data_IF_133804859731
#
_entry.id   IF_133804859731
#
_cell.length_a   1.000
_cell.length_b   1.000
_cell.length_c   1.000
_cell.angle_alpha   90.00
_cell.angle_beta   90.00
_cell.angle_gamma   90.00
#
_symmetry.space_group_name_H-M   'P 1'
#
loop_
_entity.id
_entity.type
_entity.pdbx_description
1 polymer ?
#
# COMPACT_ATOMS: atom_id res chain seq x y z
N UNK A 1 -21.60 2.97 -2.40
CA UNK A 1 -20.06 3.53 -3.05
C UNK A 1 -19.17 2.73 -3.53
N UNK A 2 -18.63 2.40 -4.97
CA UNK A 2 -17.70 1.44 -5.18
C UNK A 2 -16.03 2.26 -4.95
N UNK A 3 -15.61 1.35 -3.97
CA UNK A 3 -14.32 1.25 -3.62
C UNK A 3 -13.37 0.06 -4.09
N UNK A 4 -12.12 0.83 -4.58
CA UNK A 4 -11.47 0.54 -5.42
C UNK A 4 -9.72 0.22 -4.46
N UNK A 5 -9.34 -0.64 -4.72
CA UNK A 5 -8.06 -1.48 -4.41
C UNK A 5 -6.99 -1.53 -5.67
N UNK A 6 -5.59 -0.94 -5.24
CA UNK A 6 -4.69 -0.93 -6.07
C UNK A 6 -4.62 -2.21 -5.97
N UNK A 7 -4.19 -3.13 -6.62
CA UNK A 7 -3.81 -4.71 -6.49
C UNK A 7 -2.92 -4.98 -7.16
N UNK A 8 -1.59 -5.61 -7.77
CA UNK A 8 -0.47 -6.14 -8.96
C UNK A 8 -0.80 -5.12 -9.86
N UNK A 9 -0.86 -3.85 -9.93
CA UNK A 9 -0.50 -2.96 -11.22
C UNK A 9 -1.89 -2.93 -11.89
N UNK A 10 -2.67 -3.20 -11.03
CA UNK A 10 -4.56 -2.72 -11.19
C UNK A 10 -5.37 -2.23 -10.65
N UNK A 11 -6.40 -1.45 -10.34
CA UNK A 11 -7.25 -1.15 -9.90
C UNK A 11 -8.53 -2.62 -10.00
N UNK A 12 -8.97 -3.08 -9.14
CA UNK A 12 -9.73 -3.66 -8.75
C UNK A 12 -10.84 -3.49 -7.65
N UNK A 13 -12.24 -4.12 -7.77
CA UNK A 13 -13.20 -3.71 -6.79
C UNK A 13 -13.28 -3.95 -5.68
N UNK A 14 -12.96 -3.63 -4.47
CA UNK A 14 -12.25 -3.99 -3.15
C UNK A 14 -12.48 -5.32 -2.65
N UNK A 15 -13.73 -6.02 -2.80
CA UNK A 15 -14.09 -7.54 -2.47
C UNK A 15 -13.66 -8.42 -3.54
N UNK A 16 -12.72 -7.92 -4.41
CA UNK A 16 -12.28 -8.89 -4.98
C UNK A 16 -10.40 -8.67 -4.80
N UNK A 17 -9.99 -7.74 -4.29
CA UNK A 17 -8.50 -7.76 -3.34
C UNK A 17 -8.43 -9.19 -2.23
N UNK A 18 -7.90 -10.06 -2.77
CA UNK A 18 -8.01 -11.60 -2.23
C UNK A 18 -6.93 -11.99 -2.56
N UNK A 19 -6.44 -12.55 -0.97
CA UNK A 19 -5.13 -13.99 -1.11
C UNK A 19 -5.96 -14.69 -0.32
N UNK A 20 -4.39 -16.20 -1.01
CA UNK A 20 -5.11 -17.69 -0.35
C UNK A 20 -4.31 -17.44 1.56
N UNK A 21 -5.62 -18.65 1.83
CA UNK A 21 -4.67 -18.58 3.54
C UNK A 21 -3.83 -18.78 4.01
N UNK A 22 -3.21 -20.02 2.55
CA UNK A 22 -1.47 -19.87 3.09
C UNK A 22 -0.88 -18.96 2.33
N UNK A 23 -1.08 -17.99 2.18
CA UNK A 23 -0.18 -16.62 2.16
C UNK A 23 0.62 -16.55 3.11
N UNK A 24 2.72 -16.38 2.34
CA UNK A 24 3.45 -16.48 3.19
C UNK A 24 3.28 -15.55 4.34
N UNK A 25 2.94 -14.27 3.96
CA UNK A 25 2.62 -12.61 4.81
C UNK A 25 1.95 -13.37 5.91
N UNK A 26 0.74 -13.93 5.96
CA UNK A 26 -0.20 -14.29 6.86
C UNK A 26 0.70 -15.30 7.52
N UNK A 27 1.09 -16.24 7.39
CA UNK A 27 1.65 -17.27 8.55
C UNK A 27 3.05 -16.93 9.18
N UNK A 28 3.62 -16.09 8.36
CA UNK A 28 5.52 -16.17 8.83
C UNK A 28 5.71 -14.30 9.20
N UNK A 29 4.71 -13.50 9.04
CA UNK A 29 4.67 -12.07 9.08
C UNK A 29 5.60 -11.43 7.82
N UNK A 30 6.09 -11.86 6.78
CA UNK A 30 6.62 -11.54 5.72
C UNK A 30 6.02 -10.24 4.76
N UNK A 31 6.09 -9.25 5.63
CA UNK A 31 5.72 -8.07 4.38
C UNK A 31 5.99 -7.50 5.28
N UNK A 32 6.35 -6.17 4.47
CA UNK A 32 5.96 -4.37 4.52
C UNK A 32 5.05 -3.83 3.86
N UNK A 33 4.97 -2.54 4.99
CA UNK A 33 4.24 -1.55 4.84
C UNK A 33 4.28 -0.07 4.95
N UNK A 34 3.56 0.74 4.32
CA UNK A 34 3.29 2.00 5.10
C UNK A 34 2.25 2.65 5.12
N UNK A 35 2.44 3.60 5.94
CA UNK A 35 1.51 4.84 6.88
C UNK A 35 1.44 5.79 6.45
N UNK A 36 0.55 6.54 5.18
CA UNK A 36 0.55 7.14 4.71
C UNK A 36 -0.82 8.44 4.24
N UNK A 37 -0.76 9.74 4.58
CA UNK A 37 -1.93 10.62 4.91
C UNK A 37 -2.15 11.78 3.87
N UNK A 38 -3.33 11.54 2.97
CA UNK A 38 -4.15 12.93 2.14
C UNK A 38 -4.22 13.74 3.14
N UNK A 39 -4.08 14.94 2.68
CA UNK A 39 -4.16 15.88 3.48
C UNK A 39 -5.34 16.89 2.62
N UNK A 40 -6.94 18.09 2.93
CA UNK A 40 -7.20 18.25 2.31
C UNK A 40 -6.42 20.13 2.48
N UNK A 41 -6.03 20.64 1.01
CA UNK A 41 -5.33 21.81 1.36
C UNK A 41 -6.10 23.21 0.07
N UNK A 42 -5.37 23.94 0.13
CA UNK A 42 -6.20 25.32 -0.28
C UNK A 42 -6.41 24.92 -2.02
N UNK A 43 -5.31 24.68 -2.27
CA UNK A 43 -4.60 24.04 -3.57
C UNK A 43 -5.25 22.41 -4.20
N UNK A 44 -6.50 21.66 -3.44
CA UNK A 44 -6.84 20.47 -3.28
C UNK A 44 -5.99 19.32 -2.45
N UNK A 45 -6.35 18.07 -2.78
CA UNK A 45 -6.10 16.89 -1.91
C UNK A 45 -3.89 16.61 -2.06
N UNK A 46 -3.28 16.49 -0.97
CA UNK A 46 -2.35 16.54 -1.35
C UNK A 46 -1.78 15.62 -0.47
N UNK A 47 -0.90 14.55 -1.07
CA UNK A 47 -0.11 13.52 0.07
C UNK A 47 1.09 13.83 0.67
N UNK A 48 1.08 14.06 2.03
CA UNK A 48 2.50 14.19 2.92
C UNK A 48 3.51 13.67 2.73
N UNK A 49 4.80 14.63 2.02
CA UNK A 49 6.01 13.56 2.01
C UNK A 49 5.85 11.94 1.36
N UNK A 50 4.98 11.93 0.56
CA UNK A 50 4.68 10.64 -0.90
C UNK A 50 6.19 10.20 -0.93
N UNK A 51 6.93 11.02 -1.75
CA UNK A 51 8.48 10.60 -2.14
C UNK A 51 9.09 9.83 -0.96
N UNK A 52 9.44 10.58 0.02
CA UNK A 52 9.81 9.78 1.26
C UNK A 52 9.68 8.67 2.14
N UNK A 53 8.15 8.55 1.82
CA UNK A 53 7.52 7.57 2.63
C UNK A 53 7.56 5.98 1.02
N UNK A 54 7.81 6.33 -0.24
CA UNK A 54 7.66 5.17 -0.89
C UNK A 54 8.99 4.62 -1.02
N UNK A 55 10.46 5.76 -1.24
CA UNK A 55 11.42 5.71 -0.55
C UNK A 55 11.58 4.59 0.75
N UNK A 56 11.39 4.73 1.45
CA UNK A 56 11.26 3.83 3.12
C UNK A 56 10.44 2.89 2.46
N UNK A 57 9.79 2.50 1.70
CA UNK A 57 9.12 1.34 1.42
C UNK A 57 10.06 0.49 0.44
N UNK A 58 10.56 0.79 -0.46
CA UNK A 58 11.69 -0.12 -1.37
C UNK A 58 12.77 -0.47 -0.14
N UNK A 59 13.60 0.59 0.47
CA UNK A 59 14.28 0.62 1.29
C UNK A 59 13.88 -0.81 2.37
N UNK A 60 12.93 -1.06 2.91
CA UNK A 60 12.28 -1.46 3.80
C UNK A 60 12.34 -3.26 3.23
N UNK A 61 11.64 -3.10 1.65
CA UNK A 61 11.88 -4.38 0.98
C UNK A 61 12.88 -4.88 1.11
N UNK A 62 14.58 -3.67 0.23
CA UNK A 62 15.51 -4.38 0.15
C UNK A 62 16.34 -4.82 1.98
N UNK A 63 15.85 -4.84 2.90
CA UNK A 63 16.45 -5.27 3.91
C UNK A 63 16.22 -7.05 3.81
N UNK A 64 14.93 -7.06 3.15
CA UNK A 64 14.52 -8.70 3.27
C UNK A 64 14.59 -9.38 1.95
N UNK A 65 14.75 -8.72 1.14
CA UNK A 65 15.39 -9.17 -0.35
C UNK A 65 16.73 -9.19 -0.83
#
# INVERSE_FOLDING_TARGET
MKQYIWFDGKFVEFEKAKVHVLTHSLQYGSGIFEGIRAYATDKGPAIFRLKDHVNRFFNSAKIYS
#
